data_IF_689921429936
#
_entry.id   IF_689921429936
#
_cell.length_a   1.000
_cell.length_b   1.000
_cell.length_c   1.000
_cell.angle_alpha   90.00
_cell.angle_beta   90.00
_cell.angle_gamma   90.00
#
_symmetry.space_group_name_H-M   'P 1'
#
loop_
_entity.id
_entity.type
_entity.pdbx_description
1 polymer ?
#
# COMPACT_ATOMS: atom_id res chain seq x y z
N UNK A 1 11.50 49.94 1.27
CA UNK A 1 9.70 49.70 1.74
C UNK A 1 8.84 49.47 0.86
N UNK A 2 8.20 48.36 0.40
CA UNK A 2 7.86 47.80 -0.62
C UNK A 2 7.13 46.30 -0.35
N UNK A 3 6.52 45.77 0.89
CA UNK A 3 6.42 44.63 1.06
C UNK A 3 5.05 44.72 -0.08
N UNK A 4 5.13 43.89 -1.04
CA UNK A 4 4.13 43.46 -1.78
C UNK A 4 3.41 42.38 -1.58
N UNK A 5 2.47 42.64 -1.09
CA UNK A 5 1.52 41.32 -0.42
C UNK A 5 0.51 41.60 -1.21
N UNK A 6 0.85 40.23 -2.31
CA UNK A 6 -0.16 40.14 -3.85
C UNK A 6 -1.31 39.93 -3.05
N UNK A 7 -2.91 40.19 -3.47
CA UNK A 7 -3.93 40.33 -3.35
C UNK A 7 -4.16 38.90 -3.11
N UNK A 8 -5.12 38.26 -1.93
CA UNK A 8 -5.58 37.17 -1.29
C UNK A 8 -5.77 35.65 -2.37
N UNK A 9 -5.81 36.06 -3.39
CA UNK A 9 -6.11 34.63 -4.52
C UNK A 9 -4.48 34.29 -4.36
N UNK A 10 -4.66 32.77 -4.07
CA UNK A 10 -3.74 31.76 -3.34
C UNK A 10 -3.53 31.13 -5.02
N UNK A 11 -2.16 31.22 -5.73
CA UNK A 11 -2.57 30.76 -7.26
C UNK A 11 -2.47 29.51 -7.14
N UNK A 12 -3.20 29.03 -8.41
CA UNK A 12 -3.24 27.57 -8.69
C UNK A 12 -1.84 26.81 -8.32
N UNK A 13 -2.55 25.66 -7.85
CA UNK A 13 -1.33 24.72 -7.42
C UNK A 13 -0.48 24.14 -9.20
N UNK A 14 0.68 23.79 -8.93
CA UNK A 14 1.24 23.28 -10.34
C UNK A 14 0.80 21.67 -11.01
N UNK A 15 0.81 21.63 -12.13
CA UNK A 15 -0.03 20.32 -13.20
C UNK A 15 0.84 19.15 -12.36
N UNK A 16 2.43 19.05 -12.08
CA UNK A 16 2.88 18.13 -11.63
C UNK A 16 3.05 17.71 -10.20
N UNK A 17 2.33 16.32 -10.33
CA UNK A 17 1.99 16.23 -8.76
C UNK A 17 2.86 15.93 -7.81
N UNK A 18 4.16 15.55 -8.25
CA UNK A 18 5.00 15.91 -6.71
C UNK A 18 4.95 17.17 -6.65
N UNK A 19 5.55 18.57 -7.20
CA UNK A 19 5.64 19.64 -6.82
C UNK A 19 3.66 20.41 -6.41
N UNK A 20 2.77 19.85 -6.89
CA UNK A 20 1.91 20.47 -6.51
C UNK A 20 1.10 19.76 -4.92
N UNK A 21 1.90 18.30 -4.66
CA UNK A 21 1.80 18.34 -3.44
C UNK A 21 2.45 18.85 -2.05
N UNK A 22 3.75 18.93 -2.50
CA UNK A 22 4.74 19.81 -1.92
C UNK A 22 3.88 21.05 -1.42
N UNK A 23 3.58 21.76 -2.62
CA UNK A 23 3.76 23.49 -2.25
C UNK A 23 1.95 23.07 -1.36
N UNK A 24 1.01 22.14 -1.63
CA UNK A 24 -0.14 21.63 -1.15
C UNK A 24 -0.07 21.75 0.44
N UNK A 25 1.01 21.06 0.77
CA UNK A 25 1.39 20.84 2.69
C UNK A 25 2.02 21.82 2.43
N UNK A 26 2.67 22.51 2.12
CA UNK A 26 3.54 24.11 2.38
C UNK A 26 2.45 24.68 2.90
N UNK A 27 1.28 25.07 2.16
CA UNK A 27 0.08 25.96 2.28
C UNK A 27 -0.64 25.69 3.52
N UNK A 28 -1.10 24.07 3.60
CA UNK A 28 -1.57 23.57 4.54
C UNK A 28 -0.89 24.32 6.02
N UNK A 29 0.30 24.16 6.31
CA UNK A 29 1.19 24.23 7.37
C UNK A 29 0.93 25.38 7.59
N UNK A 30 1.59 26.55 7.02
CA UNK A 30 1.02 27.59 6.93
C UNK A 30 -0.47 28.44 7.68
N UNK A 31 -1.49 27.82 6.95
CA UNK A 31 -2.87 27.65 7.58
C UNK A 31 -3.06 27.17 8.27
N UNK A 32 -2.31 26.25 9.32
CA UNK A 32 -3.15 25.55 10.32
C UNK A 32 -3.72 24.36 9.95
N UNK A 33 -3.83 23.90 8.48
CA UNK A 33 -4.84 23.16 8.20
C UNK A 33 -4.29 21.64 8.28
N UNK A 34 -2.67 21.39 8.28
CA UNK A 34 -2.33 19.89 8.45
C UNK A 34 -2.49 19.72 10.04
N UNK A 35 -3.22 18.74 10.36
CA UNK A 35 -3.16 18.26 11.91
C UNK A 35 -1.50 17.81 12.15
N UNK A 36 -1.28 18.55 13.47
CA UNK A 36 0.01 18.19 14.17
C UNK A 36 0.39 16.70 14.91
N UNK A 37 -1.23 15.94 15.47
CA UNK A 37 -0.65 14.26 16.01
C UNK A 37 -1.29 13.57 14.48
N UNK A 38 -0.14 12.54 14.54
CA UNK A 38 -0.17 11.42 13.42
C UNK A 38 0.44 10.29 14.37
N UNK A 39 -0.01 8.90 13.90
CA UNK A 39 0.91 7.84 14.16
C UNK A 39 1.58 7.57 13.29
N UNK A 40 2.98 7.74 13.65
CA UNK A 40 4.02 7.35 12.53
C UNK A 40 4.53 6.02 12.63
N UNK A 41 3.50 5.10 12.69
CA UNK A 41 3.93 3.63 12.81
C UNK A 41 3.10 3.25 11.36
N UNK A 42 4.59 2.20 10.95
CA UNK A 42 4.26 1.63 9.45
C UNK A 42 4.28 0.49 9.48
N UNK A 43 3.92 0.32 8.72
CA UNK A 43 3.81 -1.71 8.38
C UNK A 43 5.50 -1.96 7.89
N UNK A 44 6.40 -2.96 8.84
CA UNK A 44 7.54 -2.79 8.64
C UNK A 44 7.54 -3.74 6.97
N UNK A 45 8.37 -3.48 6.29
CA UNK A 45 8.69 -4.12 5.15
C UNK A 45 10.00 -4.99 5.27
N UNK A 46 9.49 -6.84 4.72
CA UNK A 46 10.09 -7.92 4.99
C UNK A 46 11.15 -7.87 4.24
N UNK A 47 12.26 -7.41 4.39
CA UNK A 47 13.88 -7.73 3.56
C UNK A 47 14.35 -8.84 4.61
N UNK A 48 15.23 -9.33 3.88
CA UNK A 48 16.94 -9.61 4.96
C UNK A 48 16.84 -11.01 4.92
N UNK A 49 17.08 -11.66 6.46
CA UNK A 49 17.37 -12.88 7.02
C UNK A 49 15.88 -13.62 7.62
N UNK A 50 15.30 -14.45 7.15
CA UNK A 50 14.33 -14.98 7.38
C UNK A 50 14.14 -15.30 8.67
N UNK A 51 15.15 -15.56 9.65
CA UNK A 51 15.09 -16.18 11.01
C UNK A 51 14.73 -15.07 11.66
N UNK A 52 15.90 -13.88 11.76
CA UNK A 52 15.34 -12.52 11.92
C UNK A 52 13.95 -11.90 11.78
N UNK A 53 13.81 -12.31 10.19
CA UNK A 53 12.44 -11.24 10.12
C UNK A 53 11.01 -12.11 10.93
N UNK A 54 11.30 -13.73 10.98
CA UNK A 54 10.39 -14.54 12.00
C UNK A 54 10.11 -13.83 13.18
N UNK A 55 11.70 -13.77 14.20
CA UNK A 55 11.82 -12.92 15.40
C UNK A 55 11.26 -11.89 15.81
N UNK A 56 11.38 -10.74 14.06
CA UNK A 56 10.79 -9.74 14.22
C UNK A 56 9.39 -9.39 14.64
N UNK A 57 8.87 -10.15 13.51
CA UNK A 57 7.22 -10.30 13.43
C UNK A 57 6.15 -10.53 14.50
N UNK A 58 7.04 -11.71 14.74
CA UNK A 58 6.41 -12.69 16.16
C UNK A 58 6.52 -11.58 17.40
N UNK A 59 7.85 -11.03 17.61
CA UNK A 59 7.55 -9.45 18.33
C UNK A 59 6.86 -8.41 18.88
N UNK A 60 6.32 -8.64 17.67
CA UNK A 60 5.60 -6.98 16.72
C UNK A 60 4.62 -6.72 18.37
N UNK A 61 4.38 -5.86 19.07
CA UNK A 61 2.80 -5.39 19.48
C UNK A 61 1.88 -5.10 18.86
N UNK A 62 0.89 -5.91 19.43
CA UNK A 62 -0.35 -5.18 18.72
C UNK A 62 -1.13 -5.51 17.61
N UNK A 63 -1.58 -5.30 17.03
CA UNK A 63 -1.86 -5.44 14.96
C UNK A 63 -0.35 -6.17 14.47
N UNK A 64 -0.25 -7.32 14.24
CA UNK A 64 0.65 -7.50 13.29
C UNK A 64 0.40 -7.77 11.63
N UNK A 65 0.50 -6.40 11.31
CA UNK A 65 0.44 -6.01 9.70
C UNK A 65 1.77 -5.98 9.22
N UNK A 66 2.20 -6.59 8.26
CA UNK A 66 3.45 -6.51 7.50
C UNK A 66 3.16 -6.40 6.10
N UNK A 67 4.32 -5.79 5.19
CA UNK A 67 4.49 -5.75 3.86
C UNK A 67 5.40 -6.45 3.11
N UNK A 68 5.24 -7.33 2.26
CA UNK A 68 6.10 -8.34 1.79
C UNK A 68 6.48 -7.70 -0.01
N UNK A 69 7.23 -7.92 -0.40
CA UNK A 69 7.34 -7.74 -1.83
C UNK A 69 7.50 -9.07 -2.42
N UNK A 70 6.22 -9.19 -3.44
CA UNK A 70 6.50 -10.66 -4.61
C UNK A 70 6.49 -10.02 -5.83
N UNK A 71 7.09 -10.87 -6.66
CA UNK A 71 7.37 -11.15 -7.88
C UNK A 71 8.40 -10.59 -8.36
N UNK A 72 9.38 -10.49 -7.47
CA UNK A 72 10.85 -10.80 -7.61
C UNK A 72 11.59 -11.96 -7.96
N UNK A 73 10.71 -12.83 -7.20
CA UNK A 73 11.28 -14.05 -7.47
C UNK A 73 10.38 -14.90 -8.22
N UNK A 74 9.98 -16.36 -8.37
CA UNK A 74 9.97 -17.44 -8.57
C UNK A 74 8.29 -17.50 -8.06
N UNK A 75 7.39 -17.54 -8.66
CA UNK A 75 5.71 -17.57 -7.87
C UNK A 75 5.60 -18.69 -6.96
N UNK A 76 5.63 -20.10 -7.16
CA UNK A 76 6.24 -20.77 -6.23
C UNK A 76 6.91 -20.37 -4.97
N UNK A 77 8.01 -19.80 -4.93
CA UNK A 77 8.89 -19.49 -3.88
C UNK A 77 7.84 -17.91 -2.83
N UNK A 78 7.59 -17.41 -3.77
CA UNK A 78 6.65 -16.18 -3.04
C UNK A 78 5.95 -16.79 -2.19
N UNK A 79 5.06 -17.95 -3.28
CA UNK A 79 3.76 -18.61 -2.19
C UNK A 79 4.36 -19.41 -1.51
N UNK A 80 5.13 -20.24 -1.06
CA UNK A 80 5.45 -20.99 0.28
C UNK A 80 5.93 -20.28 0.89
N UNK A 81 7.15 -19.26 0.91
CA UNK A 81 7.60 -18.26 1.85
C UNK A 81 5.97 -17.25 2.28
N UNK A 82 5.02 -16.88 1.39
CA UNK A 82 3.85 -16.43 2.24
C UNK A 82 2.85 -17.28 2.99
N UNK A 83 2.50 -18.24 2.83
CA UNK A 83 2.77 -19.51 3.76
C UNK A 83 3.15 -19.62 4.70
N UNK A 84 4.62 -20.10 4.60
CA UNK A 84 5.20 -20.07 5.77
C UNK A 84 4.96 -19.00 6.66
N UNK A 85 5.54 -17.11 6.64
CA UNK A 85 4.99 -16.53 7.37
C UNK A 85 3.75 -16.46 7.99
N UNK A 86 1.98 -16.97 7.28
CA UNK A 86 0.99 -17.11 7.77
C UNK A 86 1.13 -18.50 8.58
N UNK A 87 1.74 -19.49 8.59
CA UNK A 87 1.51 -20.32 9.35
C UNK A 87 1.79 -20.36 10.53
N UNK A 88 3.31 -19.74 10.75
CA UNK A 88 4.49 -19.81 11.57
C UNK A 88 3.92 -18.57 12.33
N UNK A 89 3.18 -17.53 12.74
CA UNK A 89 2.54 -16.43 13.30
C UNK A 89 0.85 -15.81 12.98
N UNK A 90 -0.07 -16.85 13.72
CA UNK A 90 -1.11 -16.95 13.75
C UNK A 90 -2.22 -15.95 13.44
N UNK A 91 -1.52 -14.67 14.12
CA UNK A 91 -1.86 -13.25 14.23
C UNK A 91 -2.08 -11.82 13.39
N UNK A 92 -0.66 -12.65 12.58
CA UNK A 92 -0.20 -11.82 11.12
C UNK A 92 -0.97 -11.85 10.33
N UNK A 93 -0.98 -10.45 9.75
CA UNK A 93 -1.87 -9.93 8.24
C UNK A 93 -0.72 -9.44 7.36
N UNK A 94 -1.02 -9.67 6.05
CA UNK A 94 0.05 -9.91 5.20
C UNK A 94 -0.59 -8.64 4.13
N UNK A 95 0.33 -7.48 4.09
CA UNK A 95 -0.01 -6.52 2.58
C UNK A 95 1.36 -7.14 1.49
N UNK A 96 0.46 -7.56 0.54
CA UNK A 96 1.66 -8.24 -0.86
C UNK A 96 1.81 -6.82 -1.31
N UNK A 97 2.96 -7.09 -2.39
CA UNK A 97 2.95 -6.02 -3.48
C UNK A 97 3.62 -6.86 -4.61
N UNK A 98 2.86 -6.97 -5.03
CA UNK A 98 3.37 -7.88 -6.84
C UNK A 98 4.24 -6.68 -7.77
N UNK A 99 3.59 -5.21 -7.68
CA UNK A 99 3.93 -4.54 -9.20
C UNK A 99 3.97 -4.68 -10.34
N UNK A 100 2.68 -5.36 -10.72
CA UNK A 100 2.11 -6.05 -11.98
C UNK A 100 3.35 -7.18 -12.53
N UNK A 101 4.19 -7.64 -11.71
CA UNK A 101 5.01 -8.60 -11.94
C UNK A 101 4.47 -10.04 -13.10
N UNK A 102 3.41 -10.40 -12.78
CA UNK A 102 2.72 -11.80 -13.60
C UNK A 102 2.05 -11.86 -14.38
N UNK A 103 2.26 -13.10 -15.22
CA UNK A 103 1.06 -13.59 -15.97
C UNK A 103 -0.12 -13.92 -15.06
N UNK A 104 -1.25 -14.07 -15.49
CA UNK A 104 -2.44 -15.13 -14.65
C UNK A 104 -2.10 -16.34 -14.33
N UNK A 105 -1.08 -17.16 -15.47
CA UNK A 105 -0.79 -18.63 -14.85
C UNK A 105 0.07 -18.21 -13.59
N UNK A 106 1.24 -17.40 -13.98
CA UNK A 106 1.89 -17.22 -12.36
C UNK A 106 1.67 -16.67 -11.23
N UNK A 107 0.26 -15.72 -11.17
CA UNK A 107 -0.51 -15.17 -10.38
C UNK A 107 -1.31 -16.96 -9.56
N UNK A 108 -1.64 -17.72 -10.58
CA UNK A 108 -2.34 -18.90 -9.96
C UNK A 108 -1.09 -19.86 -9.38
N UNK A 109 -0.03 -19.81 -9.65
CA UNK A 109 0.79 -20.76 -9.37
C UNK A 109 0.92 -20.22 -7.72
N UNK A 110 1.61 -19.02 -7.66
CA UNK A 110 1.59 -18.68 -6.62
C UNK A 110 0.59 -18.75 -5.49
N UNK A 111 -0.69 -18.92 -6.13
CA UNK A 111 -2.16 -18.69 -4.84
C UNK A 111 -2.06 -20.59 -4.46
N UNK A 112 -1.68 -21.13 -5.88
CA UNK A 112 -1.96 -22.59 -5.12
C UNK A 112 -0.72 -23.04 -3.84
N UNK A 113 -0.14 -22.30 -3.70
CA UNK A 113 1.11 -22.48 -2.37
C UNK A 113 0.73 -22.08 -1.37
N UNK A 114 -0.19 -20.94 -1.42
CA UNK A 114 -0.79 -20.36 -0.34
C UNK A 114 -2.39 -21.18 0.20
N UNK A 115 -2.16 -21.82 1.35
CA UNK A 115 -3.08 -22.48 1.99
C UNK A 115 -4.35 -21.65 2.27
N UNK A 116 -5.92 -22.25 1.51
CA UNK A 116 -7.08 -21.34 1.96
C UNK A 116 -7.07 -20.73 2.90
N UNK A 117 -6.82 -21.80 4.02
CA UNK A 117 -7.31 -21.26 5.13
C UNK A 117 -6.26 -19.69 5.87
N UNK A 118 -5.89 -19.72 5.29
CA UNK A 118 -4.95 -18.48 5.36
C UNK A 118 -4.76 -17.33 4.43
N UNK A 119 -5.69 -17.09 3.08
CA UNK A 119 -5.88 -16.66 2.42
C UNK A 119 -6.71 -15.23 2.92
N UNK A 120 -7.45 -15.10 3.53
CA UNK A 120 -7.92 -14.23 4.66
C UNK A 120 -7.22 -13.52 4.94
N UNK A 121 -5.93 -13.87 5.67
CA UNK A 121 -4.67 -12.86 6.90
C UNK A 121 -4.09 -12.37 5.40
N UNK A 122 -4.36 -12.63 4.08
CA UNK A 122 -3.86 -11.82 3.25
C UNK A 122 -4.42 -10.26 3.11
N UNK A 123 -4.30 -9.14 3.71
CA UNK A 123 -5.01 -8.20 3.76
C UNK A 123 -5.09 -7.69 2.58
N UNK A 124 -4.42 -7.52 1.34
CA UNK A 124 -4.30 -7.30 0.21
C UNK A 124 -3.28 -8.03 -0.74
N UNK A 125 -3.09 -8.03 -1.84
CA UNK A 125 -1.98 -8.41 -3.00
C UNK A 125 -2.45 -7.25 -3.88
N UNK A 126 -1.46 -6.66 -3.93
CA UNK A 126 -1.03 -4.87 -5.04
C UNK A 126 -0.69 -5.46 -6.40
N UNK A 127 -1.54 -4.86 -7.28
CA UNK A 127 -0.60 -5.37 -8.40
C UNK A 127 -0.89 -6.83 -8.89
N UNK A 128 -1.75 -7.91 -8.33
CA UNK A 128 -1.17 -9.71 -8.75
C UNK A 128 -0.47 -9.36 -10.70
N UNK A 129 -1.37 -9.23 -11.51
CA UNK A 129 -1.04 -9.26 -12.60
C UNK A 129 -0.62 -8.38 -13.66
N UNK A 130 -0.49 -8.55 -14.56
CA UNK A 130 0.22 -6.88 -15.78
C UNK A 130 -1.03 -6.35 -15.87
N UNK A 131 -2.17 -6.86 -16.29
CA UNK A 131 -3.58 -6.06 -16.64
C UNK A 131 -4.55 -5.95 -15.25
N UNK A 132 -5.63 -5.02 -15.09
CA UNK A 132 -6.43 -4.68 -14.06
C UNK A 132 -7.70 -5.93 -14.51
N UNK A 133 -7.45 -6.57 -15.45
CA UNK A 133 -8.66 -7.52 -15.82
C UNK A 133 -8.36 -8.87 -15.22
N UNK A 134 -7.20 -9.19 -15.38
CA UNK A 134 -6.47 -10.37 -15.00
C UNK A 134 -6.21 -10.50 -13.39
N UNK A 135 -5.86 -9.30 -12.98
CA UNK A 135 -6.01 -8.71 -11.36
C UNK A 135 -6.98 -9.38 -10.78
N UNK A 136 -8.29 -8.78 -11.24
CA UNK A 136 -9.47 -8.76 -10.80
C UNK A 136 -9.82 -10.36 -11.10
N UNK A 137 -9.68 -10.75 -11.99
CA UNK A 137 -10.08 -12.19 -12.37
C UNK A 137 -9.33 -13.36 -11.36
N UNK A 138 -8.35 -12.70 -11.23
CA UNK A 138 -7.34 -13.70 -9.90
C UNK A 138 -7.99 -13.70 -8.63
N UNK A 139 -8.59 -12.56 -8.01
CA UNK A 139 -9.08 -12.24 -7.01
C UNK A 139 -10.38 -12.97 -6.83
N UNK A 140 -11.33 -13.15 -7.71
CA UNK A 140 -12.58 -14.09 -8.09
C UNK A 140 -11.99 -15.43 -7.50
N UNK A 141 -11.48 -15.81 -8.64
CA UNK A 141 -10.83 -17.45 -8.55
C UNK A 141 -10.05 -17.85 -7.48
N UNK A 142 -9.32 -16.86 -6.99
CA UNK A 142 -8.87 -17.38 -5.72
C UNK A 142 -9.17 -17.19 -4.44
N UNK A 143 -10.13 -16.18 -4.07
CA UNK A 143 -10.31 -15.42 -2.81
C UNK A 143 -9.34 -14.79 -2.18
N UNK A 144 -8.13 -14.28 -3.12
CA UNK A 144 -7.34 -13.54 -2.42
C UNK A 144 -7.45 -12.28 -2.40
N UNK A 145 -8.11 -10.80 -1.52
CA UNK A 145 -8.51 -9.71 -1.70
C UNK A 145 -7.25 -8.97 -2.51
N UNK A 146 -7.63 -7.88 -3.12
CA UNK A 146 -6.50 -7.00 -4.47
C UNK A 146 -6.82 -5.74 -3.48
N UNK A 147 -5.74 -5.34 -3.76
CA UNK A 147 -5.91 -3.68 -3.65
C UNK A 147 -5.85 -2.91 -4.89
N UNK A 148 -6.84 -2.47 -5.79
CA UNK A 148 -6.89 -1.70 -6.95
C UNK A 148 -5.67 -0.59 -6.29
N UNK A 149 -4.87 0.13 -7.66
CA UNK A 149 -4.67 1.19 -8.31
C UNK A 149 -5.45 1.78 -8.87
N UNK A 150 -6.52 2.36 -8.06
CA UNK A 150 -6.92 3.67 -8.46
C UNK A 150 -6.13 4.44 -8.59
N UNK A 151 -6.34 5.29 -9.72
CA UNK A 151 -4.99 6.28 -10.68
C UNK A 151 -4.70 7.35 -9.50
N UNK A 152 -3.48 7.09 -8.79
CA UNK A 152 -2.89 8.61 -8.34
C UNK A 152 -2.66 9.68 -8.79
N UNK A 153 -2.49 9.31 -9.96
CA UNK A 153 -2.63 10.49 -10.50
C UNK A 153 -3.72 10.85 -11.78
N UNK A 154 -5.00 10.72 -10.90
CA UNK A 154 -6.16 11.43 -11.57
C UNK A 154 -6.54 12.64 -10.29
N UNK A 155 -6.26 14.21 -11.44
CA UNK A 155 -6.37 15.56 -10.87
C UNK A 155 -6.74 15.97 -9.35
N UNK A 156 -5.59 16.36 -8.79
CA UNK A 156 -5.97 17.37 -7.60
C UNK A 156 -6.44 18.53 -8.25
N UNK A 157 -7.93 18.39 -8.37
CA UNK A 157 -9.14 19.33 -8.62
C UNK A 157 -10.66 18.94 -8.32
N UNK A 158 -9.84 18.76 -6.70
CA UNK A 158 -11.37 19.09 -5.81
C UNK A 158 -11.13 18.60 -4.56
N UNK A 159 -10.27 19.33 -3.98
CA UNK A 159 -10.43 19.21 -2.45
C UNK A 159 -11.39 20.41 -2.04
N UNK A 160 -12.51 20.86 -2.11
CA UNK A 160 -14.05 21.55 -1.20
C UNK A 160 -12.94 21.49 0.10
N UNK A 161 -13.11 22.76 0.93
CA UNK A 161 -12.52 23.01 2.32
C UNK A 161 -13.36 22.25 3.23
N UNK A 162 -14.74 21.80 2.81
CA UNK A 162 -15.76 20.74 3.79
C UNK A 162 -15.79 19.52 3.91
N UNK A 163 -14.83 18.64 4.88
CA UNK A 163 -15.22 17.48 5.24
C UNK A 163 -14.42 16.75 4.27
N UNK A 164 -13.36 16.32 4.85
CA UNK A 164 -12.69 15.27 4.28
C UNK A 164 -11.80 14.30 5.33
N UNK A 165 -11.94 13.77 6.53
CA UNK A 165 -10.79 13.21 7.34
C UNK A 165 -10.70 11.89 6.70
N UNK A 166 -9.22 12.09 6.03
CA UNK A 166 -8.68 10.55 5.72
C UNK A 166 -7.87 10.07 7.10
N UNK A 167 -8.57 9.56 7.35
CA UNK A 167 -8.04 8.49 8.45
C UNK A 167 -6.91 7.84 7.78
N UNK A 168 -5.58 8.04 8.50
CA UNK A 168 -4.21 7.28 8.03
C UNK A 168 -4.36 5.84 8.96
#
# INVERSE_FOLDING_TARGET
MGTGRRDGVEPPLPTQPSVAFGISCAQAELSGGLPQAADYRAAPLCSGDPDELFARLAAMPGEKVAKVKVGLWEAVRDGMVVNLLLEAIPDLQLRLDANRARTPLKAQQFAKYVNPAYRQRIAFLEEPCKTREDSRAFSRETGIAIAGMKACARRISALSPSRAYVRW
#
